data_IF_873116035916
#
_entry.id   IF_873116035916
#
_cell.length_a   1.000
_cell.length_b   1.000
_cell.length_c   1.000
_cell.angle_alpha   90.00
_cell.angle_beta   90.00
_cell.angle_gamma   90.00
#
_symmetry.space_group_name_H-M   'P 1'
#
loop_
_entity.id
_entity.type
_entity.pdbx_description
1 polymer ?
#
# COMPACT_ATOMS: atom_id res chain seq x y z
N UNK A 1 -0.93 2.92 -7.09
CA UNK A 1 -0.95 1.80 -8.33
C UNK A 1 -2.19 1.95 -8.44
N UNK A 2 -2.94 1.61 -9.73
CA UNK A 2 -4.25 1.15 -10.21
C UNK A 2 -4.35 -0.18 -9.64
N UNK A 3 -5.22 -0.69 -9.77
CA UNK A 3 -5.39 -2.19 -9.74
C UNK A 3 -5.56 -2.83 -10.78
N UNK A 4 -5.26 -3.33 -11.17
CA UNK A 4 -5.14 -4.27 -12.48
C UNK A 4 -6.42 -5.41 -12.46
N UNK A 5 -8.01 -5.10 -12.87
CA UNK A 5 -8.67 -6.06 -12.71
C UNK A 5 -8.54 -6.98 -12.98
N UNK A 6 -7.88 -7.74 -14.35
CA UNK A 6 -7.53 -8.81 -14.81
C UNK A 6 -7.03 -9.93 -14.07
N UNK A 7 -6.36 -9.65 -13.43
CA UNK A 7 -5.15 -10.50 -11.91
C UNK A 7 -6.62 -11.31 -11.18
N UNK A 8 -7.98 -10.45 -10.86
CA UNK A 8 -8.41 -11.38 -9.96
C UNK A 8 -9.92 -11.76 -10.73
N UNK A 9 -10.72 -12.48 -9.62
CA UNK A 9 -11.87 -13.49 -10.08
C UNK A 9 -12.74 -12.59 -10.73
N UNK A 10 -13.48 -12.94 -11.63
CA UNK A 10 -14.82 -12.02 -12.22
C UNK A 10 -15.92 -11.59 -10.86
N UNK A 11 -15.83 -12.55 -10.35
CA UNK A 11 -16.60 -12.92 -9.32
C UNK A 11 -15.78 -11.81 -8.04
N UNK A 12 -14.75 -10.98 -8.04
CA UNK A 12 -14.45 -10.01 -6.93
C UNK A 12 -15.09 -9.10 -5.99
N UNK A 13 -16.22 -8.54 -6.70
CA UNK A 13 -17.26 -7.41 -6.22
C UNK A 13 -17.87 -7.99 -4.89
N UNK A 14 -18.77 -9.76 -5.27
CA UNK A 14 -19.12 -10.09 -5.06
C UNK A 14 -18.29 -10.90 -3.04
N UNK A 15 -17.29 -11.31 -3.72
CA UNK A 15 -16.14 -11.93 -2.73
C UNK A 15 -15.94 -11.01 -1.68
N UNK A 16 -15.38 -9.61 -2.45
CA UNK A 16 -15.22 -8.16 -1.64
C UNK A 16 -16.48 -7.64 -0.27
N UNK A 17 -17.38 -7.86 -1.34
CA UNK A 17 -18.47 -7.69 -0.04
C UNK A 17 -18.99 -8.58 0.88
N UNK A 18 -18.77 -10.29 0.29
CA UNK A 18 -18.90 -11.16 1.94
C UNK A 18 -18.05 -10.95 2.97
N UNK A 19 -16.85 -10.48 2.28
CA UNK A 19 -15.47 -10.71 3.58
C UNK A 19 -15.90 -9.98 4.43
N UNK A 20 -15.83 -8.55 3.57
CA UNK A 20 -16.51 -7.20 4.40
C UNK A 20 -17.84 -6.84 5.46
N UNK A 21 -18.66 -7.93 4.58
CA UNK A 21 -19.99 -8.37 5.73
C UNK A 21 -19.71 -9.25 6.75
N UNK A 22 -18.66 -10.08 6.69
CA UNK A 22 -18.55 -11.43 7.88
C UNK A 22 -17.67 -10.67 8.73
N UNK A 23 -16.94 -9.62 8.50
CA UNK A 23 -16.11 -8.91 9.40
C UNK A 23 -17.00 -8.16 10.30
N UNK A 24 -18.66 -7.71 9.74
CA UNK A 24 -18.98 -6.57 10.59
C UNK A 24 -18.52 -4.98 10.29
N UNK A 25 -17.93 -5.08 8.92
CA UNK A 25 -17.04 -4.29 8.56
C UNK A 25 -16.19 -3.54 9.60
N UNK A 26 -15.78 -4.36 10.21
CA UNK A 26 -14.56 -3.66 11.15
C UNK A 26 -13.37 -4.28 10.17
N UNK A 27 -12.29 -3.54 10.63
CA UNK A 27 -10.73 -3.83 10.76
C UNK A 27 -10.31 -4.79 11.29
N UNK A 28 -9.77 -6.21 10.44
CA UNK A 28 -9.59 -7.58 11.62
C UNK A 28 -8.13 -7.52 12.10
N UNK A 29 -7.17 -6.46 11.75
CA UNK A 29 -5.55 -5.98 12.05
C UNK A 29 -6.04 -5.16 13.15
N UNK A 30 -7.05 -4.53 12.88
CA UNK A 30 -6.69 -3.02 14.04
C UNK A 30 -8.25 -2.85 14.70
N UNK A 31 -9.21 -3.86 14.71
CA UNK A 31 -10.34 -3.40 15.14
C UNK A 31 -11.07 -2.26 15.21
N UNK A 32 -10.63 -1.39 13.98
CA UNK A 32 -11.05 0.13 13.45
C UNK A 32 -12.87 0.00 12.72
N UNK A 33 -14.11 0.41 13.58
CA UNK A 33 -15.13 -0.18 12.66
C UNK A 33 -14.90 1.33 11.46
N UNK A 34 -15.12 0.55 10.37
CA UNK A 34 -15.35 0.96 8.93
C UNK A 34 -16.94 1.00 8.70
N UNK A 35 -16.58 2.46 7.29
CA UNK A 35 -17.72 2.97 6.70
C UNK A 35 -18.55 2.03 6.13
N UNK A 36 -20.02 1.82 6.50
CA UNK A 36 -20.92 0.66 6.28
C UNK A 36 -21.61 0.98 4.68
N UNK A 37 -22.17 0.23 3.76
CA UNK A 37 -22.79 0.40 2.16
C UNK A 37 -23.64 1.24 2.83
N UNK A 38 -23.83 2.08 1.78
CA UNK A 38 -24.84 3.59 2.10
C UNK A 38 -24.85 4.42 3.50
N UNK A 39 -23.86 3.89 4.19
CA UNK A 39 -23.87 4.77 5.21
C UNK A 39 -22.99 6.53 4.79
N UNK A 40 -23.60 7.11 5.33
CA UNK A 40 -23.33 8.82 4.72
C UNK A 40 -21.94 9.19 5.67
N UNK A 41 -21.38 10.46 4.74
CA UNK A 41 -20.36 11.18 6.17
C UNK A 41 -20.76 10.97 7.84
N UNK A 42 -21.41 12.33 7.68
CA UNK A 42 -22.35 12.42 9.25
C UNK A 42 -22.41 11.38 9.95
N UNK A 43 -23.28 10.39 9.27
CA UNK A 43 -24.08 8.89 9.90
C UNK A 43 -22.50 8.29 10.30
N UNK A 44 -21.45 8.09 9.96
CA UNK A 44 -20.15 7.83 10.18
C UNK A 44 -19.55 8.39 11.87
N UNK A 45 -19.74 9.73 11.31
CA UNK A 45 -18.92 10.48 12.04
C UNK A 45 -19.53 10.10 13.46
N UNK A 46 -21.37 10.73 13.39
CA UNK A 46 -21.88 10.46 14.81
C UNK A 46 -21.76 8.88 15.38
N UNK A 47 -21.76 7.76 14.81
CA UNK A 47 -21.13 6.72 14.98
C UNK A 47 -20.20 6.64 15.72
N UNK A 48 -18.72 7.22 15.08
CA UNK A 48 -17.89 7.11 15.59
C UNK A 48 -17.59 7.34 16.97
N UNK A 49 -17.99 8.55 17.00
CA UNK A 49 -17.86 9.41 18.00
C UNK A 49 -18.56 9.29 19.19
N UNK A 50 -20.03 8.62 19.37
CA UNK A 50 -20.74 8.22 20.15
C UNK A 50 -20.01 6.98 20.88
N UNK A 51 -20.02 5.44 19.75
CA UNK A 51 -19.98 4.26 19.94
C UNK A 51 -18.63 3.55 20.43
N UNK A 52 -17.96 4.76 19.64
CA UNK A 52 -16.49 3.98 19.13
C UNK A 52 -15.68 4.74 19.38
N UNK A 53 -15.37 6.13 20.59
CA UNK A 53 -14.60 7.32 21.47
C UNK A 53 -13.34 6.99 20.80
N UNK A 54 -13.34 5.87 20.96
CA UNK A 54 -11.24 5.34 20.94
C UNK A 54 -10.69 5.26 19.52
N UNK A 55 -11.74 6.06 18.41
CA UNK A 55 -11.36 6.57 17.09
C UNK A 55 -11.53 7.71 16.83
N UNK A 56 -12.82 8.52 17.66
CA UNK A 56 -12.79 9.91 17.34
C UNK A 56 -11.15 10.71 16.97
N UNK A 57 -10.37 10.74 17.48
CA UNK A 57 -9.37 11.15 16.96
C UNK A 57 -8.73 11.04 15.76
N UNK A 58 -9.27 9.73 14.91
CA UNK A 58 -8.78 9.75 13.43
C UNK A 58 -9.96 10.45 12.32
N UNK A 59 -10.45 10.96 13.38
CA UNK A 59 -11.58 11.52 12.16
C UNK A 59 -11.43 12.67 11.19
N UNK A 60 -10.21 13.41 12.18
CA UNK A 60 -9.90 14.53 11.83
C UNK A 60 -8.04 15.18 11.89
N UNK A 61 -7.80 15.53 11.56
CA UNK A 61 -6.40 16.12 11.16
C UNK A 61 -6.46 17.10 11.00
N UNK A 62 -5.43 18.20 11.75
CA UNK A 62 -4.91 19.31 11.99
C UNK A 62 -3.80 19.00 10.50
N UNK A 63 -3.71 20.45 9.50
CA UNK A 63 -3.24 20.51 8.56
C UNK A 63 -3.05 22.52 8.74
N UNK A 64 -1.45 22.69 8.68
CA UNK A 64 -1.30 24.03 8.34
C UNK A 64 -1.33 24.11 6.79
N UNK A 65 -1.72 25.41 6.45
CA UNK A 65 -2.03 26.19 4.89
C UNK A 65 -1.10 27.14 5.20
N UNK A 66 -0.49 27.74 4.14
CA UNK A 66 0.05 29.10 4.03
C UNK A 66 -1.09 30.10 4.24
N UNK A 67 -2.23 29.68 3.33
CA UNK A 67 -3.23 30.74 3.75
C UNK A 67 -4.69 30.50 4.36
N UNK A 68 -4.68 29.61 4.90
CA UNK A 68 -5.73 29.61 5.93
C UNK A 68 -5.39 28.94 7.63
N UNK A 69 -4.37 29.27 7.92
CA UNK A 69 -3.24 28.91 8.85
C UNK A 69 -3.29 27.16 9.30
N UNK A 70 -3.34 26.85 10.18
CA UNK A 70 -4.05 25.77 11.05
C UNK A 70 -5.38 25.45 10.77
N UNK A 71 -5.87 24.10 9.96
CA UNK A 71 -7.21 23.90 9.66
C UNK A 71 -7.33 22.86 10.11
N UNK A 72 -8.54 22.14 10.68
CA UNK A 72 -8.73 21.04 10.87
C UNK A 72 -9.80 19.89 9.63
N UNK A 73 -8.97 19.18 8.95
CA UNK A 73 -9.25 18.55 7.69
C UNK A 73 -10.28 17.06 8.09
N UNK A 74 -11.25 16.91 7.94
CA UNK A 74 -11.75 15.52 7.62
C UNK A 74 -11.13 14.68 7.29
N UNK A 75 -10.89 12.93 7.72
CA UNK A 75 -10.24 12.00 6.72
C UNK A 75 -10.97 10.78 6.97
N UNK A 76 -12.05 10.63 6.67
CA UNK A 76 -13.18 9.63 6.44
C UNK A 76 -12.57 8.84 5.50
N UNK A 77 -11.36 8.80 4.38
CA UNK A 77 -10.54 7.54 3.90
C UNK A 77 -10.23 6.68 4.92
N UNK A 78 -9.38 7.23 6.26
CA UNK A 78 -8.92 6.26 6.62
C UNK A 78 -10.39 5.51 7.52
N UNK A 79 -11.28 5.32 7.35
CA UNK A 79 -12.41 4.66 7.51
C UNK A 79 -13.36 3.94 6.61
N UNK A 80 -11.68 3.63 5.31
CA UNK A 80 -12.73 2.75 3.89
C UNK A 80 -12.29 1.14 4.68
N UNK A 81 -12.83 0.43 4.37
CA UNK A 81 -12.53 -1.26 4.53
C UNK A 81 -12.28 -2.00 3.12
N UNK A 82 -11.31 -2.17 2.76
CA UNK A 82 -10.34 -2.99 1.99
C UNK A 82 -10.54 -4.30 2.19
N UNK A 83 -10.54 -5.46 1.09
CA UNK A 83 -10.20 -6.20 1.14
C UNK A 83 -8.48 -6.61 0.47
N UNK A 84 -7.82 -7.40 1.25
CA UNK A 84 -6.40 -7.18 1.12
C UNK A 84 -6.19 -8.97 1.16
N UNK A 85 -5.18 -9.18 0.36
CA UNK A 85 -4.30 -10.37 0.20
C UNK A 85 -2.79 -10.69 0.96
N UNK A 86 -3.24 -11.01 2.16
CA UNK A 86 -1.97 -11.15 3.00
C UNK A 86 -0.87 -11.60 2.55
N UNK A 87 -0.43 -12.87 1.14
CA UNK A 87 0.30 -13.36 0.65
C UNK A 87 0.39 -12.42 -0.55
N UNK A 88 -0.13 -11.81 -1.07
CA UNK A 88 0.07 -10.69 -2.02
C UNK A 88 -0.02 -11.81 -3.40
N UNK A 89 -0.92 -12.48 -3.53
CA UNK A 89 -1.11 -13.39 -4.58
C UNK A 89 -3.08 -13.09 -5.29
N UNK A 90 -2.74 -12.19 -5.76
CA UNK A 90 -3.97 -11.61 -6.37
C UNK A 90 -4.53 -12.78 -7.40
N UNK A 91 -4.19 -13.38 -8.24
CA UNK A 91 -4.22 -14.36 -9.07
C UNK A 91 -5.08 -15.58 -8.57
N UNK A 92 -4.64 -16.20 -7.37
CA UNK A 92 -5.18 -17.32 -6.94
C UNK A 92 -6.62 -17.35 -6.06
N UNK A 93 -7.22 -18.08 -6.79
CA UNK A 93 -8.73 -18.45 -6.46
C UNK A 93 -8.98 -18.60 -5.38
N UNK A 94 -8.11 -19.40 -4.77
CA UNK A 94 -8.57 -19.96 -2.93
C UNK A 94 -7.38 -19.08 -1.79
N UNK A 95 -7.45 -17.64 -2.62
CA UNK A 95 -6.26 -16.88 -1.59
C UNK A 95 -7.06 -16.52 -0.37
N UNK A 96 -6.17 -16.68 0.78
CA UNK A 96 -6.95 -16.07 2.19
C UNK A 96 -6.96 -14.84 1.98
N UNK A 97 -8.37 -14.33 1.98
CA UNK A 97 -8.72 -12.61 1.74
C UNK A 97 -8.86 -12.16 3.39
N UNK A 98 -8.58 -10.93 3.77
CA UNK A 98 -9.23 -10.35 4.81
C UNK A 98 -9.57 -8.84 4.85
N UNK A 99 -9.82 -8.68 5.90
CA UNK A 99 -11.15 -7.17 5.79
C UNK A 99 -9.98 -5.95 6.47
N UNK A 100 -8.99 -5.27 5.57
CA UNK A 100 -8.44 -3.95 6.28
C UNK A 100 -8.67 -3.22 5.76
N UNK A 101 -8.71 -2.00 7.13
CA UNK A 101 -8.92 -0.68 6.75
C UNK A 101 -7.85 0.50 5.82
N UNK A 102 -7.81 0.88 5.12
CA UNK A 102 -7.56 1.71 4.14
C UNK A 102 -5.76 2.03 5.00
N UNK A 103 -5.69 2.49 6.17
CA UNK A 103 -4.22 2.14 6.37
C UNK A 103 -3.50 0.96 6.97
N UNK A 104 -4.00 0.74 8.11
CA UNK A 104 -3.41 -1.36 7.91
C UNK A 104 -3.17 -1.58 6.76
N UNK A 105 -3.89 -1.86 5.30
CA UNK A 105 -3.71 -2.45 3.96
C UNK A 105 -2.43 -1.30 3.26
N UNK A 106 -2.52 -0.32 3.63
CA UNK A 106 -1.50 0.30 2.84
C UNK A 106 -0.16 0.15 3.83
N UNK A 107 0.07 0.39 4.90
CA UNK A 107 1.06 -0.17 5.63
C UNK A 107 1.57 -1.55 5.14
N UNK A 108 0.58 -2.47 4.76
CA UNK A 108 1.14 -4.03 4.89
C UNK A 108 1.56 -3.59 3.09
N UNK A 109 1.11 -3.53 2.69
CA UNK A 109 1.12 -3.13 1.43
C UNK A 109 2.90 -2.38 1.25
N UNK A 110 2.73 -1.52 1.88
CA UNK A 110 4.15 -0.88 1.77
C UNK A 110 5.49 -1.95 1.84
N UNK A 111 5.57 -2.67 3.10
CA UNK A 111 6.74 -3.93 2.88
C UNK A 111 6.76 -4.56 1.27
N UNK A 112 5.98 -4.96 0.47
CA UNK A 112 5.98 -5.56 -0.67
C UNK A 112 6.36 -4.80 -1.90
N UNK A 113 6.25 -3.62 -2.13
CA UNK A 113 6.58 -2.38 -2.55
C UNK A 113 7.62 -3.26 -3.98
N UNK A 114 8.74 -2.68 -3.34
CA UNK A 114 10.34 -3.30 -4.11
C UNK A 114 9.68 -4.33 -4.79
N UNK A 115 9.54 -5.32 -4.24
CA UNK A 115 8.90 -6.45 -5.14
C UNK A 115 8.28 -6.36 -6.02
N UNK A 116 6.77 -5.69 -5.93
CA UNK A 116 5.88 -5.15 -6.84
C UNK A 116 6.10 -4.34 -7.96
N UNK A 117 7.37 -3.88 -7.60
CA UNK A 117 7.96 -2.64 -8.85
C UNK A 117 8.96 -3.49 -9.67
N UNK A 118 9.68 -4.54 -9.11
CA UNK A 118 10.40 -5.28 -9.80
C UNK A 118 9.51 -5.99 -10.34
N UNK A 119 8.17 -6.77 -10.24
CA UNK A 119 7.72 -8.02 -10.59
C UNK A 119 6.80 -7.34 -12.07
N UNK A 120 6.26 -5.91 -11.63
CA UNK A 120 6.35 -5.07 -12.92
C UNK A 120 6.67 -4.62 -13.94
N UNK A 121 8.15 -4.41 -13.82
CA UNK A 121 9.00 -3.86 -14.87
C UNK A 121 9.57 -5.53 -15.80
N UNK A 122 9.53 -6.32 -14.96
CA UNK A 122 9.53 -7.66 -15.82
C UNK A 122 8.41 -7.94 -17.02
N UNK A 123 6.95 -7.83 -16.33
CA UNK A 123 5.86 -7.82 -16.83
C UNK A 123 5.68 -6.42 -17.86
N UNK A 124 6.61 -5.93 -17.91
CA UNK A 124 6.03 -4.96 -19.29
C UNK A 124 7.71 -4.88 -19.95
N UNK A 125 8.25 -6.18 -19.57
CA UNK A 125 8.97 -6.80 -20.61
C UNK A 125 10.70 -6.02 -20.02
N UNK A 126 10.78 -5.34 -19.28
CA UNK A 126 12.55 -5.08 -18.43
C UNK A 126 13.12 -6.22 -18.14
N UNK A 127 14.05 -6.52 -18.63
CA UNK A 127 14.93 -7.89 -18.24
C UNK A 127 15.71 -7.26 -16.58
N UNK A 128 14.86 -7.69 -15.80
CA UNK A 128 16.20 -7.69 -14.42
C UNK A 128 17.93 -7.63 -14.83
N UNK A 129 18.50 -6.69 -14.27
CA UNK A 129 20.05 -7.00 -14.56
C UNK A 129 20.47 -8.46 -13.87
N UNK A 130 19.77 -8.42 -12.62
CA UNK A 130 20.16 -10.35 -12.02
C UNK A 130 20.48 -11.36 -13.06
N UNK A 131 19.59 -11.18 -14.30
CA UNK A 131 20.12 -12.59 -15.29
C UNK A 131 21.06 -11.79 -15.80
N UNK A 132 21.46 -10.73 -16.09
CA UNK A 132 23.36 -10.79 -16.28
C UNK A 132 24.40 -10.82 -15.44
N UNK A 133 24.36 -11.34 -14.09
CA UNK A 133 25.23 -11.89 -13.34
C UNK A 133 25.97 -10.69 -12.28
N UNK A 134 25.00 -9.28 -12.24
CA UNK A 134 25.48 -8.17 -11.94
C UNK A 134 24.89 -8.21 -10.20
N UNK A 135 25.65 -8.70 -9.16
CA UNK A 135 25.42 -8.74 -8.29
C UNK A 135 24.76 -7.20 -7.59
N UNK A 136 23.99 -7.53 -6.18
CA UNK A 136 23.29 -6.01 -5.69
C UNK A 136 24.51 -5.06 -5.35
N UNK A 137 24.20 -4.13 -6.01
CA UNK A 137 25.30 -2.91 -5.43
C UNK A 137 25.50 -2.68 -3.56
N UNK A 138 26.51 -2.75 -3.37
CA UNK A 138 26.65 -2.87 -2.08
C UNK A 138 26.14 -1.20 -1.49
N UNK A 139 25.29 -1.14 -0.62
CA UNK A 139 25.32 0.14 0.01
C UNK A 139 26.08 1.02 0.04
N UNK A 140 26.55 2.14 -0.53
CA UNK A 140 27.43 3.20 -0.45
C UNK A 140 26.99 3.94 0.93
N UNK A 141 27.94 3.59 2.05
CA UNK A 141 28.23 4.49 3.26
C UNK A 141 27.22 5.78 3.64
N UNK A 142 26.56 6.26 4.26
CA UNK A 142 26.09 7.60 4.39
C UNK A 142 27.02 8.46 3.81
N UNK A 143 27.61 8.56 3.01
CA UNK A 143 27.86 10.41 3.27
C UNK A 143 28.51 10.60 1.69
N UNK A 144 27.83 11.74 1.26
CA UNK A 144 27.85 12.84 0.57
C UNK A 144 29.51 12.55 -0.43
N UNK A 145 29.01 12.85 -1.94
CA UNK A 145 29.33 13.80 -3.13
C UNK A 145 28.82 13.09 -4.25
N UNK A 146 27.72 12.89 -5.22
CA UNK A 146 26.95 12.64 -6.10
C UNK A 146 28.48 12.95 -7.47
N UNK A 147 29.09 13.13 -7.91
CA UNK A 147 30.29 13.43 -8.89
C UNK A 147 31.58 13.01 -9.08
N UNK A 148 31.57 11.96 -7.69
CA UNK A 148 32.61 10.82 -7.65
C UNK A 148 32.47 9.14 -8.52
N UNK A 149 32.77 8.51 -9.47
CA UNK A 149 32.72 7.25 -10.12
C UNK A 149 33.97 7.30 -10.42
N UNK A 150 34.08 6.42 -9.54
CA UNK A 150 34.99 5.52 -10.12
C UNK A 150 35.47 4.47 -10.73
N UNK A 151 35.45 4.48 -12.39
CA UNK A 151 35.35 3.83 -13.27
C UNK A 151 36.86 2.91 -13.06
N UNK A 152 36.94 1.61 -12.95
CA UNK A 152 37.83 0.87 -13.11
C UNK A 152 38.55 1.28 -14.02
N UNK A 153 40.29 1.46 -13.67
CA UNK A 153 41.45 1.56 -14.49
C UNK A 153 41.13 0.30 -15.62
N UNK A 154 40.81 0.29 -16.91
CA UNK A 154 40.85 -0.62 -17.51
C UNK A 154 42.53 -1.24 -18.10
N UNK A 155 42.97 -2.26 -17.58
CA UNK A 155 44.02 -3.25 -17.90
C UNK A 155 44.46 -3.63 -19.03
N UNK A 156 45.11 -2.94 -19.57
CA UNK A 156 45.62 -2.84 -21.36
C UNK A 156 46.23 -4.17 -21.08
N UNK A 157 45.27 -4.93 -21.77
CA UNK A 157 46.24 -6.50 -22.21
C UNK A 157 47.13 -5.88 -23.87
N UNK A 158 47.97 -6.25 -22.86
CA UNK A 158 49.47 -6.55 -23.66
C UNK A 158 49.10 -7.48 -24.63
N UNK A 159 49.92 -7.57 -25.88
CA UNK A 159 49.74 -8.71 -26.78
C UNK A 159 49.35 -8.37 -27.81
N UNK A 160 50.51 -8.06 -29.16
CA UNK A 160 50.93 -8.69 -30.23
C UNK A 160 52.48 -7.97 -30.61
#
# INVERSE_FOLDING_TARGET
>A
MPMDRRRYPKAWESIALQIKTAANWTCEACNRPCRRPGELDAELVERIETDHSAWAKDLYEWQETEEFGAIEIPKLTRFTLTTAHPNHDPENPDAELKAWCSPCHCRYDLKAMGTKKRLKLERSGQLTIDLIGITDPIPAGQGKDPTRIQLPLREELGGL
#
